data_IF_403116857693
#
_entry.id   IF_403116857693
#
_cell.length_a   1.000
_cell.length_b   1.000
_cell.length_c   1.000
_cell.angle_alpha   90.00
_cell.angle_beta   90.00
_cell.angle_gamma   90.00
#
_symmetry.space_group_name_H-M   'P 1'
#
loop_
_entity.id
_entity.type
_entity.pdbx_description
1 polymer ?
#
# COMPACT_ATOMS: atom_id res chain seq x y z
N UNK A 1 13.28 9.36 14.02
CA UNK A 1 13.27 8.26 13.03
C UNK A 1 15.16 8.24 12.35
N UNK A 2 15.70 6.90 12.79
CA UNK A 2 16.57 6.65 12.28
C UNK A 2 16.47 6.37 10.87
N UNK A 3 17.17 6.92 9.34
CA UNK A 3 17.26 6.60 7.84
C UNK A 3 18.12 7.08 7.97
N UNK A 4 18.81 6.19 6.62
CA UNK A 4 20.16 6.88 6.32
C UNK A 4 19.94 6.66 4.65
N UNK A 5 21.18 7.28 4.20
CA UNK A 5 20.93 7.54 2.24
C UNK A 5 22.09 5.86 1.94
N UNK A 6 21.50 5.41 1.02
CA UNK A 6 22.19 4.30 0.74
C UNK A 6 22.53 4.32 -1.33
N UNK A 7 23.76 3.22 -1.47
CA UNK A 7 24.01 3.00 -2.90
C UNK A 7 22.88 2.43 -3.81
N UNK A 8 21.70 3.10 -4.23
CA UNK A 8 20.62 2.22 -4.48
C UNK A 8 21.00 1.27 -6.16
N UNK A 9 20.45 0.14 -6.38
CA UNK A 9 21.04 -0.70 -7.24
C UNK A 9 19.41 -0.27 -8.16
N UNK A 10 19.79 0.60 -9.33
CA UNK A 10 19.04 1.15 -10.25
C UNK A 10 18.69 0.95 -11.64
N UNK A 11 17.71 0.67 -12.75
CA UNK A 11 18.07 0.89 -14.04
C UNK A 11 18.73 2.34 -14.21
N UNK A 12 19.25 1.81 -15.74
CA UNK A 12 19.44 3.35 -16.49
C UNK A 12 18.44 3.98 -16.99
N UNK A 13 18.66 5.07 -17.06
CA UNK A 13 17.21 6.65 -17.08
C UNK A 13 16.95 6.11 -18.42
N UNK A 14 17.24 5.27 -19.34
CA UNK A 14 16.47 5.21 -20.59
C UNK A 14 15.85 3.67 -20.70
N UNK A 15 16.21 2.93 -19.26
CA UNK A 15 15.47 1.67 -19.38
C UNK A 15 14.49 1.64 -18.00
N UNK A 16 14.48 2.78 -17.28
CA UNK A 16 13.47 3.29 -16.08
C UNK A 16 11.93 2.69 -16.18
N UNK A 17 11.42 3.05 -17.52
CA UNK A 17 9.78 2.75 -17.90
C UNK A 17 9.79 1.82 -18.36
N UNK A 18 10.71 0.79 -18.82
CA UNK A 18 10.45 -0.82 -18.65
C UNK A 18 10.77 -1.64 -17.92
N UNK A 19 11.80 -1.14 -17.02
CA UNK A 19 11.78 -1.96 -15.61
C UNK A 19 10.75 -0.94 -14.41
N UNK A 20 10.02 -0.46 -14.03
CA UNK A 20 9.05 0.03 -13.22
C UNK A 20 7.98 -0.85 -13.45
N UNK A 21 7.65 -1.44 -12.57
CA UNK A 21 6.05 -2.38 -12.38
C UNK A 21 4.88 -2.11 -11.49
N UNK A 22 4.43 -2.58 -11.16
CA UNK A 22 3.17 -2.19 -10.39
C UNK A 22 4.06 -3.24 -9.22
N UNK A 23 3.65 -3.03 -7.75
CA UNK A 23 4.14 -4.12 -7.02
C UNK A 23 3.04 -5.59 -6.94
N UNK A 24 4.05 -6.63 -6.13
CA UNK A 24 3.53 -7.82 -6.55
C UNK A 24 2.26 -8.34 -5.85
N UNK A 25 1.60 -7.36 -5.39
CA UNK A 25 -0.02 -7.94 -4.52
C UNK A 25 -1.06 -7.06 -5.00
N UNK A 26 -0.60 -6.43 -6.33
CA UNK A 26 -2.16 -6.13 -7.12
C UNK A 26 -2.50 -6.61 -8.56
N UNK A 27 -1.65 -7.51 -8.57
CA UNK A 27 -1.73 -8.05 -9.81
C UNK A 27 -1.94 -9.60 -9.61
N UNK A 28 -2.79 -10.49 -10.17
CA UNK A 28 -2.58 -12.11 -10.00
C UNK A 28 -1.56 -12.63 -11.11
N UNK A 29 -1.35 -14.14 -10.94
CA UNK A 29 0.26 -14.17 -12.15
C UNK A 29 -0.12 -13.92 -13.84
N UNK A 30 -1.75 -14.32 -13.74
CA UNK A 30 -1.95 -14.12 -14.91
C UNK A 30 -1.93 -12.82 -15.51
N UNK A 31 -2.08 -11.81 -14.71
CA UNK A 31 -2.04 -10.60 -15.41
C UNK A 31 -0.96 -10.22 -15.28
N UNK A 32 0.00 -10.31 -14.05
CA UNK A 32 1.41 -9.99 -14.45
C UNK A 32 2.02 -10.60 -15.57
N UNK A 33 2.01 -11.70 -16.24
CA UNK A 33 2.20 -12.27 -17.44
C UNK A 33 1.77 -11.48 -18.17
N UNK A 34 0.66 -11.06 -18.32
CA UNK A 34 -0.19 -10.47 -19.71
C UNK A 34 1.14 -9.14 -19.64
N UNK A 35 0.95 -8.33 -18.35
CA UNK A 35 1.75 -7.15 -18.37
C UNK A 35 3.20 -6.97 -18.96
N UNK A 36 4.00 -7.91 -18.28
CA UNK A 36 5.51 -8.03 -18.05
C UNK A 36 5.96 -8.04 -19.15
N UNK A 37 6.60 -6.80 -19.73
CA UNK A 37 7.49 -7.12 -20.83
C UNK A 37 9.17 -7.49 -21.00
N UNK A 38 9.67 -7.68 -21.40
CA UNK A 38 11.15 -8.25 -21.72
C UNK A 38 11.76 -7.50 -20.10
N UNK A 39 11.96 -6.58 -19.57
CA UNK A 39 13.01 -6.01 -18.56
C UNK A 39 11.81 -5.34 -17.55
N UNK A 40 10.54 -5.83 -17.37
CA UNK A 40 9.55 -5.79 -16.10
C UNK A 40 10.34 -6.39 -14.96
N UNK A 41 10.37 -5.14 -13.76
CA UNK A 41 10.41 -6.06 -12.73
C UNK A 41 9.50 -7.32 -11.78
N UNK A 42 8.65 -7.36 -12.90
CA UNK A 42 7.91 -8.62 -12.71
C UNK A 42 8.37 -9.70 -12.38
N UNK A 43 9.21 -9.57 -13.54
CA UNK A 43 10.01 -11.56 -13.71
C UNK A 43 11.02 -11.05 -12.64
N UNK A 44 10.92 -10.87 -11.40
CA UNK A 44 12.14 -10.78 -10.53
C UNK A 44 11.17 -10.81 -9.37
N UNK A 45 9.95 -9.66 -8.78
CA UNK A 45 9.18 -9.68 -7.96
C UNK A 45 7.76 -10.98 -8.12
N UNK A 46 7.75 -11.56 -8.80
CA UNK A 46 6.76 -12.14 -9.16
C UNK A 46 6.79 -13.35 -10.62
N UNK A 47 7.95 -14.48 -10.25
CA UNK A 47 9.15 -14.74 -11.23
C UNK A 47 8.17 -16.04 -11.87
N UNK A 48 6.99 -16.75 -11.39
CA UNK A 48 6.01 -17.71 -11.83
C UNK A 48 5.86 -16.84 -13.32
N UNK A 49 5.61 -16.19 -13.38
CA UNK A 49 5.49 -15.81 -14.69
C UNK A 49 6.14 -16.33 -15.96
N UNK A 50 7.56 -16.84 -15.50
CA UNK A 50 8.62 -16.81 -16.27
C UNK A 50 8.87 -18.51 -17.22
N UNK A 51 7.30 -19.14 -16.25
CA UNK A 51 7.50 -20.99 -16.56
C UNK A 51 6.11 -20.90 -17.47
N UNK A 52 5.77 -22.38 -17.87
CA UNK A 52 5.11 -22.11 -19.08
C UNK A 52 4.45 -23.99 -18.93
N UNK A 53 3.61 -23.95 -18.58
CA UNK A 53 2.90 -23.36 -17.40
C UNK A 53 2.59 -22.37 -16.75
N UNK A 54 2.32 -21.45 -16.24
CA UNK A 54 2.83 -20.67 -14.68
C UNK A 54 2.79 -21.37 -13.61
N UNK A 55 4.16 -21.18 -12.86
CA UNK A 55 4.24 -22.23 -11.92
C UNK A 55 3.66 -21.85 -10.31
N UNK A 56 3.86 -22.91 -9.14
CA UNK A 56 3.11 -22.35 -7.70
C UNK A 56 4.38 -21.60 -7.64
N UNK A 57 3.58 -20.40 -7.06
CA UNK A 57 4.56 -18.91 -6.79
C UNK A 57 5.16 -19.17 -5.40
N UNK A 58 4.97 -20.37 -4.60
CA UNK A 58 5.53 -21.01 -3.63
C UNK A 58 6.90 -21.63 -3.55
N UNK A 59 6.93 -22.08 -5.16
CA UNK A 59 7.96 -23.56 -5.42
C UNK A 59 9.44 -22.90 -5.30
N UNK A 60 10.37 -23.97 -4.98
CA UNK A 60 11.61 -23.70 -4.87
C UNK A 60 11.98 -22.99 -6.39
N UNK A 61 11.72 -23.50 -7.56
CA UNK A 61 12.46 -23.09 -8.93
C UNK A 61 11.91 -21.73 -8.87
N UNK A 62 10.80 -21.21 -8.25
CA UNK A 62 10.29 -19.98 -8.47
C UNK A 62 11.58 -18.79 -7.72
N UNK A 63 11.46 -19.49 -6.66
CA UNK A 63 12.70 -18.62 -6.02
C UNK A 63 13.74 -18.57 -6.21
N UNK A 64 13.93 -19.61 -6.63
CA UNK A 64 15.82 -19.79 -7.50
C UNK A 64 15.52 -19.11 -8.57
N UNK A 65 14.76 -18.88 -9.20
CA UNK A 65 14.35 -17.77 -10.65
C UNK A 65 14.20 -16.46 -10.43
N UNK A 66 13.44 -16.26 -9.16
CA UNK A 66 14.29 -14.92 -8.94
C UNK A 66 15.22 -13.81 -8.36
N UNK A 67 16.20 -14.91 -7.89
CA UNK A 67 17.72 -14.68 -7.69
C UNK A 67 18.50 -14.62 -9.06
N UNK A 68 18.19 -15.38 -10.04
CA UNK A 68 19.10 -16.02 -11.36
C UNK A 68 18.44 -14.54 -12.19
N UNK A 69 17.25 -14.09 -12.13
CA UNK A 69 16.93 -13.27 -12.51
C UNK A 69 17.48 -11.30 -12.54
N UNK A 70 17.68 -11.61 -10.63
CA UNK A 70 18.01 -10.49 -10.14
C UNK A 70 19.76 -10.49 -10.54
N UNK A 71 20.31 -11.37 -10.19
CA UNK A 71 21.90 -11.19 -10.90
C UNK A 71 21.67 -11.21 -12.43
N UNK A 72 21.14 -11.52 -13.53
CA UNK A 72 21.35 -11.82 -14.81
C UNK A 72 21.28 -9.82 -15.08
N UNK A 73 20.20 -9.22 -14.33
CA UNK A 73 20.01 -8.04 -14.43
C UNK A 73 20.97 -6.98 -14.42
N UNK A 74 21.70 -7.47 -13.39
CA UNK A 74 22.89 -6.71 -12.77
C UNK A 74 24.03 -7.28 -14.05
N UNK A 75 24.22 -8.55 -14.22
CA UNK A 75 25.16 -8.30 -15.54
C UNK A 75 25.24 -7.76 -16.62
N UNK A 76 23.76 -7.85 -16.98
CA UNK A 76 23.20 -7.03 -18.50
C UNK A 76 23.51 -5.44 -18.22
N UNK A 77 23.40 -5.15 -17.20
CA UNK A 77 23.41 -3.65 -16.96
C UNK A 77 22.13 -2.84 -17.22
N UNK A 78 20.91 -3.64 -17.00
CA UNK A 78 19.35 -3.37 -16.02
C UNK A 78 19.18 -2.83 -15.36
N UNK A 79 20.26 -3.33 -14.21
CA UNK A 79 20.07 -2.51 -13.00
C UNK A 79 22.05 -2.31 -12.99
N UNK A 80 22.01 -1.45 -12.75
CA UNK A 80 23.84 -1.10 -11.71
C UNK A 80 23.44 -0.70 -10.71
N UNK A 81 24.11 -0.97 -9.57
CA UNK A 81 24.69 0.10 -8.05
C UNK A 81 25.20 1.66 -8.19
N UNK A 82 24.74 2.47 -7.78
CA UNK A 82 25.39 3.72 -7.48
C UNK A 82 26.12 3.64 -7.00
N UNK A 83 26.79 4.41 -7.14
CA UNK A 83 28.68 4.56 -6.38
C UNK A 83 29.01 5.17 -5.03
N UNK A 84 27.94 6.07 -4.73
CA UNK A 84 27.82 7.26 -3.17
C UNK A 84 26.84 6.71 -2.71
N UNK A 85 26.43 6.56 -1.40
CA UNK A 85 25.64 6.63 -0.62
C UNK A 85 24.54 7.98 -0.28
N UNK A 86 22.91 7.89 -1.37
CA UNK A 86 22.08 8.93 -1.46
C UNK A 86 21.03 9.10 -0.96
N UNK A 87 20.18 9.36 -0.30
CA UNK A 87 18.67 9.60 -0.95
C UNK A 87 18.15 10.02 -2.14
N UNK A 88 16.79 9.97 -2.21
CA UNK A 88 16.13 10.32 -3.68
C UNK A 88 14.95 10.58 -3.52
N UNK A 89 14.14 11.35 -4.61
CA UNK A 89 12.80 11.86 -4.63
C UNK A 89 11.99 10.99 -5.49
N UNK A 90 11.33 10.45 -5.07
CA UNK A 90 10.30 9.76 -5.70
C UNK A 90 8.62 10.87 -5.91
N UNK A 91 8.29 11.13 -7.26
CA UNK A 91 7.02 11.86 -6.99
C UNK A 91 6.38 10.99 -8.22
N UNK A 92 4.75 11.02 -7.46
CA UNK A 92 3.58 10.24 -7.98
C UNK A 92 2.83 11.09 -8.77
N UNK A 93 2.08 11.18 -9.95
CA UNK A 93 0.97 11.84 -10.40
C UNK A 93 0.01 11.16 -10.71
N UNK A 94 -1.59 11.34 -10.34
CA UNK A 94 -2.86 10.71 -10.37
C UNK A 94 -3.55 11.65 -10.38
N UNK A 95 -4.34 11.85 -11.51
CA UNK A 95 -5.61 13.13 -11.79
C UNK A 95 -5.16 14.63 -11.70
N UNK A 96 -3.80 14.81 -11.79
CA UNK A 96 -3.61 16.74 -11.92
C UNK A 96 -2.84 16.32 -10.51
N UNK A 97 -2.66 15.64 -9.94
CA UNK A 97 -2.19 15.77 -8.33
C UNK A 97 -0.42 15.19 -8.32
N UNK A 98 0.17 15.40 -7.74
CA UNK A 98 1.79 14.80 -7.43
C UNK A 98 1.74 15.15 -5.84
N UNK A 99 2.55 13.96 -5.43
CA UNK A 99 2.78 13.57 -4.33
C UNK A 99 4.41 13.31 -4.04
N UNK A 100 5.16 13.54 -3.32
CA UNK A 100 7.37 13.58 -3.31
C UNK A 100 7.05 12.70 -1.94
N UNK A 101 7.81 11.82 -2.48
CA UNK A 101 8.04 11.06 -1.47
C UNK A 101 9.80 10.96 -1.45
N UNK A 102 10.29 10.58 0.21
CA UNK A 102 11.67 10.92 0.07
C UNK A 102 11.63 9.45 0.15
N UNK A 103 12.88 8.60 -0.70
CA UNK A 103 13.48 7.23 -0.81
C UNK A 103 14.75 7.19 0.00
N UNK A 104 14.59 6.20 1.24
CA UNK A 104 15.48 6.19 2.04
C UNK A 104 15.53 4.60 2.85
N UNK A 105 16.65 4.22 3.44
CA UNK A 105 16.81 3.33 4.44
C UNK A 105 16.18 3.48 5.46
N UNK A 106 15.59 3.03 6.20
CA UNK A 106 14.89 3.41 7.11
C UNK A 106 15.09 1.93 8.07
N UNK A 107 15.36 2.24 9.46
CA UNK A 107 16.16 1.29 10.38
C UNK A 107 14.65 -0.06 11.11
N UNK A 108 15.82 -1.23 10.82
CA UNK A 108 15.07 -2.22 11.66
C UNK A 108 14.16 -1.82 12.80
N UNK A 109 15.35 -1.34 13.99
CA UNK A 109 14.93 -1.48 15.20
C UNK A 109 13.88 -0.52 15.48
N UNK A 110 13.52 0.80 15.07
CA UNK A 110 12.27 1.63 14.94
C UNK A 110 11.22 0.78 14.47
N UNK A 111 11.32 0.13 13.56
CA UNK A 111 9.76 -0.85 13.49
C UNK A 111 9.80 -2.16 15.05
N UNK A 112 10.48 -2.21 15.22
CA UNK A 112 10.78 -3.78 16.02
C UNK A 112 10.29 -3.17 17.44
N UNK A 113 10.62 -1.35 17.71
CA UNK A 113 10.55 -1.06 19.28
C UNK A 113 9.02 -0.30 18.68
N UNK A 114 8.53 -0.19 17.26
CA UNK A 114 7.14 0.24 17.62
C UNK A 114 7.52 2.24 17.06
N UNK A 115 8.29 2.40 17.16
CA UNK A 115 8.37 3.89 16.21
C UNK A 115 7.27 4.17 14.63
N UNK A 116 8.18 2.94 13.92
CA UNK A 116 7.50 2.93 12.54
C UNK A 116 6.38 1.98 12.90
N UNK A 117 4.97 3.19 13.18
CA UNK A 117 4.03 2.30 13.86
C UNK A 117 2.96 2.02 12.71
N UNK A 118 1.94 0.91 12.55
CA UNK A 118 1.05 -0.09 11.92
C UNK A 118 -0.59 0.33 12.45
N UNK A 119 -0.94 0.20 11.55
CA UNK A 119 -2.79 0.60 11.69
C UNK A 119 -3.93 -1.21 11.07
N UNK A 120 -2.80 -2.21 10.69
CA UNK A 120 -3.10 -3.51 10.43
C UNK A 120 -2.27 -4.68 10.49
N UNK A 121 -2.78 -5.73 10.87
CA UNK A 121 -1.91 -7.07 11.10
C UNK A 121 -1.43 -8.01 9.84
N UNK A 122 -0.44 -8.41 9.94
CA UNK A 122 0.12 -9.04 8.89
C UNK A 122 -0.65 -10.43 8.88
N UNK A 123 -0.58 -10.82 7.83
CA UNK A 123 -0.59 -12.61 7.67
C UNK A 123 0.48 -13.52 7.47
N UNK A 124 0.57 -14.37 8.15
CA UNK A 124 2.02 -14.92 8.52
C UNK A 124 2.56 -15.43 6.82
N UNK A 125 1.20 -16.11 6.17
CA UNK A 125 1.66 -16.74 4.91
C UNK A 125 2.66 -15.73 3.99
N UNK A 126 1.95 -14.16 4.19
CA UNK A 126 2.46 -13.47 3.19
C UNK A 126 3.33 -12.89 3.46
N UNK A 127 3.60 -12.96 5.11
CA UNK A 127 5.01 -12.80 5.62
C UNK A 127 6.16 -13.32 5.18
N UNK A 128 5.99 -14.76 5.62
CA UNK A 128 6.88 -15.69 5.51
C UNK A 128 7.04 -15.68 3.86
N UNK A 129 6.39 -15.66 2.94
CA UNK A 129 6.72 -15.76 1.60
C UNK A 129 7.36 -14.42 1.21
N UNK A 130 7.28 -13.02 2.02
CA UNK A 130 7.84 -12.03 1.66
C UNK A 130 9.06 -12.35 2.09
N UNK A 131 9.51 -12.69 3.28
CA UNK A 131 10.95 -13.05 3.99
C UNK A 131 11.79 -14.09 3.05
N UNK A 132 11.43 -14.85 2.36
CA UNK A 132 11.84 -15.51 1.40
C UNK A 132 12.45 -15.13 0.53
N UNK A 133 11.84 -14.15 -0.04
CA UNK A 133 12.36 -13.55 -1.05
C UNK A 133 13.88 -12.32 -0.70
N UNK A 134 13.25 -11.73 0.40
CA UNK A 134 14.36 -10.60 0.87
C UNK A 134 15.63 -11.52 0.97
N UNK A 135 15.46 -12.63 1.88
CA UNK A 135 16.37 -13.49 2.42
C UNK A 135 17.50 -13.91 0.90
N UNK A 136 16.50 -14.88 0.38
CA UNK A 136 18.26 -15.43 -1.21
C UNK A 136 18.16 -14.29 -1.95
N UNK A 137 17.61 -13.43 -2.32
CA UNK A 137 18.07 -11.99 -3.15
C UNK A 137 19.16 -11.30 -2.28
N UNK A 138 19.23 -11.11 -1.41
CA UNK A 138 19.57 -10.25 -0.36
C UNK A 138 19.56 -8.34 -0.55
N UNK A 139 18.20 -8.29 -0.74
CA UNK A 139 18.02 -7.08 -1.21
C UNK A 139 16.51 -6.90 -0.90
N UNK A 140 15.95 -5.69 -0.32
CA UNK A 140 14.49 -5.15 -0.77
C UNK A 140 14.25 -4.65 -1.97
N UNK A 141 14.02 -5.53 -2.83
CA UNK A 141 13.57 -5.01 -4.05
C UNK A 141 12.33 -4.61 -4.54
N UNK A 142 11.47 -4.11 -3.53
CA UNK A 142 10.46 -3.64 -3.39
C UNK A 142 9.87 -2.86 -2.20
N UNK A 143 9.89 -0.83 -2.09
CA UNK A 143 9.93 -0.17 -1.48
C UNK A 143 8.59 -0.51 -0.59
N UNK A 144 8.61 -0.17 0.65
CA UNK A 144 7.41 0.21 1.72
C UNK A 144 6.86 1.48 1.82
N UNK A 145 6.00 1.75 1.92
CA UNK A 145 5.12 3.19 1.94
C UNK A 145 5.26 3.43 3.29
N UNK A 146 5.49 4.89 3.91
CA UNK A 146 5.39 5.31 4.94
C UNK A 146 5.16 6.82 4.81
N UNK A 147 3.97 7.23 6.06
CA UNK A 147 4.29 8.73 6.09
C UNK A 147 4.26 9.12 7.22
N UNK A 148 4.88 10.39 6.92
CA UNK A 148 5.25 11.27 8.51
C UNK A 148 4.33 12.54 8.59
N UNK A 149 4.71 13.04 9.93
CA UNK A 149 4.12 14.30 9.92
C UNK A 149 4.76 15.33 9.39
N UNK A 150 3.99 16.39 8.65
CA UNK A 150 4.32 17.30 7.89
C UNK A 150 5.52 18.24 8.80
N UNK A 151 6.63 18.43 7.95
CA UNK A 151 8.18 19.12 8.44
C UNK A 151 8.25 20.17 7.41
N UNK A 152 8.12 21.52 7.80
CA UNK A 152 8.48 22.35 6.67
C UNK A 152 9.31 22.62 5.75
N UNK A 153 10.53 22.37 6.41
CA UNK A 153 11.96 22.38 6.57
C UNK A 153 12.38 21.09 5.32
N UNK A 154 11.75 20.02 5.65
CA UNK A 154 11.54 18.92 4.75
C UNK A 154 11.09 19.36 3.47
N UNK A 155 9.68 19.94 3.44
CA UNK A 155 9.27 19.91 2.06
C UNK A 155 9.95 21.28 1.60
N UNK A 156 10.64 22.10 1.56
CA UNK A 156 11.15 23.08 1.30
C UNK A 156 12.50 23.00 0.69
N UNK A 157 13.15 21.43 1.24
CA UNK A 157 14.27 20.75 0.55
C UNK A 157 13.62 19.67 -0.30
N UNK A 158 12.46 19.20 -0.92
CA UNK A 158 11.99 18.51 -1.87
C UNK A 158 11.70 19.86 -2.88
N UNK A 159 10.78 20.77 -2.40
CA UNK A 159 10.75 21.42 -3.38
C UNK A 159 11.78 22.16 -3.96
N UNK A 160 13.11 23.20 -3.63
CA UNK A 160 14.02 23.15 -3.98
C UNK A 160 14.70 22.31 -5.10
N UNK A 161 14.44 21.23 -4.73
CA UNK A 161 15.22 20.30 -5.48
C UNK A 161 14.51 19.50 -6.53
N UNK A 162 13.65 19.70 -6.55
CA UNK A 162 12.60 19.31 -7.63
C UNK A 162 11.53 20.44 -8.82
N UNK A 163 12.08 22.09 -8.01
CA UNK A 163 11.68 23.46 -9.12
C UNK A 163 13.62 23.32 -9.33
N UNK A 164 14.32 23.16 -9.14
CA UNK A 164 15.98 23.52 -9.51
C UNK A 164 16.89 22.38 -10.71
N UNK A 165 16.27 21.12 -9.93
CA UNK A 165 17.20 19.87 -11.28
C UNK A 165 16.57 19.10 -12.01
N UNK A 166 17.16 18.91 -12.47
CA UNK A 166 16.49 17.96 -13.90
C UNK A 166 16.37 16.44 -13.37
N UNK A 167 14.88 15.62 -13.44
CA UNK A 167 14.66 14.60 -12.95
C UNK A 167 15.42 13.37 -13.53
N UNK A 168 16.15 12.82 -12.69
CA UNK A 168 16.69 11.18 -13.27
C UNK A 168 15.96 10.40 -14.38
N UNK A 169 14.71 9.84 -13.77
CA UNK A 169 13.56 9.56 -14.27
C UNK A 169 12.09 10.36 -14.73
N UNK A 170 11.75 10.44 -15.81
CA UNK A 170 10.36 11.13 -15.97
C UNK A 170 9.61 10.25 -17.09
N UNK A 171 8.26 9.79 -16.81
CA UNK A 171 7.73 8.74 -17.34
C UNK A 171 6.14 8.87 -16.94
N UNK A 172 5.09 8.74 -18.07
CA UNK A 172 3.97 7.89 -17.50
C UNK A 172 3.80 6.68 -17.64
N UNK A 173 3.22 6.01 -16.85
CA UNK A 173 2.84 4.44 -16.95
C UNK A 173 2.05 4.18 -17.91
N UNK A 174 1.27 2.83 -18.16
CA UNK A 174 0.29 2.47 -19.14
C UNK A 174 -0.72 3.01 -18.57
N UNK A 175 -0.98 2.85 -17.30
CA UNK A 175 -2.34 2.77 -16.15
C UNK A 175 -2.46 4.75 -16.31
N UNK A 176 -1.42 5.36 -16.98
CA UNK A 176 -2.16 6.38 -17.56
C UNK A 176 -1.23 7.98 -15.99
N UNK A 177 -0.54 7.36 -14.95
CA UNK A 177 0.36 7.62 -13.67
C UNK A 177 1.45 7.74 -14.42
N UNK A 178 1.70 9.25 -13.59
CA UNK A 178 3.32 9.90 -14.02
C UNK A 178 4.14 9.55 -12.65
N UNK A 179 5.23 9.25 -13.00
CA UNK A 179 6.34 9.04 -11.94
C UNK A 179 7.37 9.55 -12.83
N UNK A 180 8.49 10.42 -11.47
CA UNK A 180 9.26 11.55 -11.09
C UNK A 180 9.98 10.82 -10.65
N UNK A 181 11.45 11.01 -10.71
CA UNK A 181 12.75 10.63 -9.87
C UNK A 181 14.16 11.22 -9.62
N UNK A 182 14.41 11.58 -8.50
CA UNK A 182 15.27 12.75 -8.44
C UNK A 182 16.70 12.21 -7.69
N UNK A 183 18.06 12.16 -7.66
CA UNK A 183 18.96 11.48 -6.97
C UNK A 183 19.60 13.15 -6.80
N UNK A 184 19.47 12.94 -5.00
CA UNK A 184 20.42 13.99 -4.14
C UNK A 184 21.35 13.78 -3.88
N UNK A 185 22.53 14.21 -5.28
CA UNK A 185 24.22 14.05 -4.93
C UNK A 185 24.96 15.20 -3.93
N UNK A 186 24.29 16.42 -3.42
CA UNK A 186 24.40 16.85 -2.19
C UNK A 186 24.75 16.57 -0.97
N UNK A 187 25.88 16.18 -0.63
CA UNK A 187 26.58 15.41 0.51
C UNK A 187 25.83 16.29 1.84
N UNK A 188 25.81 17.61 1.91
CA UNK A 188 25.24 18.74 2.99
C UNK A 188 23.96 18.35 2.87
N UNK A 189 23.04 18.12 1.92
CA UNK A 189 21.56 18.31 2.00
C UNK A 189 21.52 16.60 2.56
N UNK A 190 21.66 15.47 2.00
CA UNK A 190 21.91 14.51 2.58
C UNK A 190 21.83 13.98 3.82
N UNK A 191 23.07 15.06 4.59
CA UNK A 191 23.34 15.33 5.80
C UNK A 191 21.90 15.69 6.66
N UNK A 192 21.49 16.92 6.00
CA UNK A 192 20.64 17.96 6.65
C UNK A 192 19.32 17.06 6.96
N UNK A 193 19.31 15.88 5.47
CA UNK A 193 17.54 15.10 5.57
C UNK A 193 17.85 14.27 6.96
N UNK A 194 18.97 13.48 7.05
CA UNK A 194 18.98 12.93 8.37
C UNK A 194 18.98 13.28 9.34
N UNK A 195 19.62 14.41 9.64
CA UNK A 195 19.03 15.22 10.75
C UNK A 195 17.98 15.84 10.78
N UNK A 196 16.79 15.97 10.13
CA UNK A 196 15.65 16.19 10.41
C UNK A 196 14.72 15.09 10.33
N UNK A 197 15.46 13.90 10.10
CA UNK A 197 14.62 13.08 10.15
C UNK A 197 14.56 12.19 11.84
N UNK A 198 15.89 12.33 12.07
CA UNK A 198 16.59 12.10 13.72
C UNK A 198 15.21 12.85 14.59
N UNK A 199 14.81 13.50 14.40
CA UNK A 199 13.90 14.88 15.65
C UNK A 199 12.41 14.15 15.29
N UNK A 200 11.64 13.62 13.72
CA UNK A 200 10.78 13.00 14.04
C UNK A 200 10.21 11.89 14.44
N UNK A 201 9.28 12.08 15.38
CA UNK A 201 8.87 11.01 16.67
C UNK A 201 8.61 9.59 16.09
N UNK A 202 8.01 9.53 15.16
CA UNK A 202 7.08 8.23 14.44
C UNK A 202 7.02 8.28 12.73
N UNK A 203 7.05 7.31 12.15
CA UNK A 203 6.67 7.07 11.36
C UNK A 203 5.17 6.01 10.97
N UNK A 204 4.46 6.32 9.82
CA UNK A 204 3.17 5.15 10.23
C UNK A 204 3.10 4.60 8.59
N UNK A 205 3.08 3.05 8.47
CA UNK A 205 3.07 2.19 7.12
C UNK A 205 1.84 2.97 6.77
N UNK A 206 1.74 3.24 6.00
CA UNK A 206 0.51 3.79 4.44
C UNK A 206 0.54 2.26 3.77
N UNK A 207 1.44 1.52 2.97
CA UNK A 207 0.99 0.29 2.57
C UNK A 207 2.26 -0.53 2.35
N UNK A 208 1.73 -1.84 2.18
CA UNK A 208 3.62 -2.65 2.54
C UNK A 208 3.31 -3.22 3.68
N UNK A 209 2.56 -3.24 4.73
CA UNK A 209 2.67 -4.22 6.07
C UNK A 209 3.23 -5.29 6.35
N UNK A 210 3.10 -6.16 5.33
CA UNK A 210 3.95 -7.57 4.83
C UNK A 210 5.10 -7.65 4.78
N UNK A 211 5.69 -6.56 3.92
CA UNK A 211 7.05 -5.75 3.05
C UNK A 211 7.62 -5.78 4.20
N UNK A 212 7.09 -4.73 5.21
CA UNK A 212 7.96 -4.07 6.11
C UNK A 212 8.04 -5.15 7.46
N UNK A 213 7.08 -5.54 7.85
CA UNK A 213 7.72 -6.74 8.47
C UNK A 213 8.19 -7.91 7.95
N UNK A 214 8.39 -8.26 7.01
CA UNK A 214 9.43 -9.71 6.33
C UNK A 214 11.01 -8.82 5.97
N UNK A 215 10.85 -7.47 5.58
CA UNK A 215 12.10 -6.80 6.00
C UNK A 215 12.73 -6.21 7.18
N UNK A 216 12.14 -6.17 7.98
CA UNK A 216 12.78 -6.20 9.64
C UNK A 216 12.84 -7.26 10.43
N UNK A 217 12.63 -8.42 10.07
CA UNK A 217 12.56 -9.99 10.69
C UNK A 217 13.78 -10.80 9.67
N UNK A 218 13.67 -10.34 8.30
CA UNK A 218 15.07 -10.83 7.98
C UNK A 218 16.38 -10.18 8.12
N UNK A 219 16.46 -8.53 8.41
CA UNK A 219 17.39 -7.71 8.92
C UNK A 219 17.74 -8.40 10.76
N UNK A 220 16.86 -8.47 11.19
CA UNK A 220 16.74 -9.10 12.52
C UNK A 220 17.73 -10.47 12.04
N UNK A 221 17.34 -11.46 11.61
CA UNK A 221 18.19 -12.60 11.30
C UNK A 221 19.54 -12.64 11.11
N UNK A 222 19.58 -11.72 10.34
CA UNK A 222 21.36 -11.39 9.90
C UNK A 222 22.09 -11.01 10.59
N UNK A 223 21.62 -10.12 11.42
CA UNK A 223 22.34 -9.49 12.93
C UNK A 223 22.75 -10.77 13.90
N UNK A 224 21.56 -11.64 14.27
CA UNK A 224 21.83 -12.51 15.13
C UNK A 224 22.83 -13.86 14.58
N UNK A 225 22.66 -13.74 12.82
CA UNK A 225 23.46 -14.85 12.20
C UNK A 225 25.09 -14.12 12.25
N UNK A 226 25.15 -12.97 12.57
CA UNK A 226 26.33 -11.99 12.46
C UNK A 226 27.73 -11.95 13.49
N UNK A 227 28.44 -12.65 14.20
CA UNK A 227 29.13 -12.51 15.34
C UNK A 227 29.81 -10.97 15.40
N UNK A 228 29.77 -10.28 14.06
CA UNK A 228 30.98 -9.02 14.27
C UNK A 228 29.72 -7.96 14.01
N UNK A 229 28.54 -8.24 14.34
CA UNK A 229 27.67 -7.25 13.81
C UNK A 229 28.38 -5.79 14.85
N UNK A 230 27.58 -4.96 13.77
CA UNK A 230 28.23 -3.25 14.59
C UNK A 230 27.28 -2.54 14.46
N UNK A 231 26.43 -2.44 13.58
CA UNK A 231 25.30 -1.70 13.77
C UNK A 231 24.84 -0.62 12.52
N UNK A 232 26.03 -1.27 11.80
CA UNK A 232 26.27 0.16 10.53
C UNK A 232 26.00 -0.96 9.26
N UNK A 233 25.40 -2.29 9.55
CA UNK A 233 25.66 -2.75 7.90
C UNK A 233 24.06 -2.64 7.16
N UNK A 234 24.09 -3.11 6.01
CA UNK A 234 22.60 -2.76 4.99
C UNK A 234 21.73 -3.40 5.88
N UNK A 235 21.38 -4.61 6.17
CA UNK A 235 20.83 -5.42 6.99
C UNK A 235 19.68 -4.32 7.77
N UNK A 236 20.68 -3.27 8.96
CA UNK A 236 19.83 -3.12 9.50
C UNK A 236 18.49 -2.22 9.05
N UNK A 237 18.66 -2.17 7.93
CA UNK A 237 17.85 -1.06 7.23
C UNK A 237 16.88 -1.78 5.88
N UNK A 238 15.90 -1.18 5.56
CA UNK A 238 15.35 -1.73 4.68
C UNK A 238 14.34 0.15 3.75
N UNK A 239 14.03 -0.78 2.39
CA UNK A 239 13.93 0.34 1.30
C UNK A 239 12.38 1.03 2.15
N UNK A 240 12.32 2.15 1.61
CA UNK A 240 11.67 2.88 2.25
C UNK A 240 10.92 4.09 1.17
N UNK A 241 9.90 4.12 1.06
CA UNK A 241 9.07 6.13 0.05
C UNK A 241 8.62 6.47 1.19
N UNK A 242 8.92 7.66 1.78
CA UNK A 242 8.55 8.16 2.88
C UNK A 242 7.66 9.37 2.63
N UNK A 243 6.70 9.68 2.71
CA UNK A 243 5.75 10.68 2.09
C UNK A 243 5.21 11.98 3.60
N UNK A 244 5.29 13.21 3.43
CA UNK A 244 4.49 14.00 4.14
C UNK A 244 3.13 13.63 4.42
N UNK A 245 2.43 13.53 5.19
CA UNK A 245 0.90 13.05 5.64
C UNK A 245 0.19 13.77 4.95
N UNK A 246 0.20 15.12 5.04
CA UNK A 246 -0.83 15.97 4.05
C UNK A 246 -0.69 15.72 2.44
N UNK A 247 -0.09 14.85 1.91
CA UNK A 247 0.64 14.50 0.73
C UNK A 247 -0.27 13.58 0.09
N UNK A 248 -0.59 12.89 1.43
CA UNK A 248 -1.49 11.25 0.99
C UNK A 248 -2.49 11.47 0.22
N UNK A 249 -3.14 10.40 -0.20
CA UNK A 249 -4.18 10.59 -0.57
C UNK A 249 -4.92 9.15 -0.38
N UNK A 250 -6.24 8.65 0.05
CA UNK A 250 -6.89 7.90 0.72
C UNK A 250 -7.83 7.49 -0.06
N UNK A 251 -7.87 6.85 -0.82
CA UNK A 251 -9.51 6.34 -1.58
C UNK A 251 -10.42 5.41 -0.93
N UNK A 252 -11.54 5.41 -1.28
CA UNK A 252 -12.41 4.17 -0.39
C UNK A 252 -12.36 2.79 -0.69
N UNK A 253 -12.81 2.11 0.13
CA UNK A 253 -12.37 0.55 -0.14
C UNK A 253 -13.69 -0.24 0.11
N UNK A 254 -14.35 -0.45 -0.85
CA UNK A 254 -16.02 -0.81 -1.01
C UNK A 254 -16.17 -2.15 -0.31
N UNK A 255 -17.43 -2.38 -0.32
CA UNK A 255 -18.10 -3.91 0.27
C UNK A 255 -18.69 -4.26 -0.98
N UNK A 256 -18.67 -5.82 -1.17
CA UNK A 256 -20.22 -6.44 -1.86
C UNK A 256 -20.78 -7.20 -1.24
N UNK A 257 -21.98 -8.07 -1.10
CA UNK A 257 -22.49 -9.23 -0.41
C UNK A 257 -23.16 -10.03 -1.47
N UNK A 258 -22.44 -11.56 -1.51
CA UNK A 258 -23.42 -12.21 -2.20
C UNK A 258 -24.71 -12.70 -2.17
N UNK A 259 -25.36 -12.47 -0.82
CA UNK A 259 -26.60 -12.63 -0.51
C UNK A 259 -27.32 -11.63 0.65
N UNK A 260 -28.27 -11.89 0.98
CA UNK A 260 -29.10 -10.89 2.51
C UNK A 260 -29.51 -11.53 3.05
N UNK A 261 -29.07 -12.88 3.79
CA UNK A 261 -29.18 -13.75 4.79
C UNK A 261 -30.64 -14.29 4.65
N UNK A 262 -31.13 -14.81 3.85
CA UNK A 262 -32.53 -14.98 3.05
C UNK A 262 -33.51 -14.11 3.54
N UNK A 263 -33.53 -13.20 3.65
CA UNK A 263 -34.20 -11.44 3.68
C UNK A 263 -34.22 -11.05 1.74
N UNK A 264 -35.79 -10.56 1.82
CA UNK A 264 -36.34 -10.19 0.53
C UNK A 264 -35.21 -8.44 0.54
N UNK A 265 -35.44 -7.94 -0.72
CA UNK A 265 -34.78 -6.36 -0.08
C UNK A 265 -35.57 -5.65 0.62
N UNK A 266 -36.71 -5.45 0.62
CA UNK A 266 -37.90 -4.75 1.57
C UNK A 266 -37.91 -4.76 2.91
N UNK A 267 -37.16 -6.53 3.27
CA UNK A 267 -37.04 -6.85 4.17
C UNK A 267 -36.07 -5.99 5.19
N UNK A 268 -35.06 -6.30 4.33
CA UNK A 268 -33.33 -6.29 4.69
C UNK A 268 -33.65 -4.35 4.74
N UNK A 269 -33.75 -3.81 4.03
CA UNK A 269 -34.21 -2.03 3.74
C UNK A 269 -34.95 -1.88 5.47
N UNK A 270 -36.45 -2.90 5.46
CA UNK A 270 -36.73 -2.41 6.91
C UNK A 270 -35.92 -2.92 7.93
N UNK A 271 -35.23 -3.33 7.99
CA UNK A 271 -34.00 -3.88 9.26
C UNK A 271 -33.14 -2.69 9.06
N UNK A 272 -32.57 -2.26 8.00
CA UNK A 272 -31.57 -1.13 7.86
C UNK A 272 -32.48 0.10 8.58
N UNK A 273 -33.78 0.31 8.45
CA UNK A 273 -34.10 1.21 8.75
C UNK A 273 -34.22 1.57 10.61
N UNK A 274 -34.06 0.58 11.05
CA UNK A 274 -33.84 0.85 12.32
C UNK A 274 -32.36 1.39 12.99
N UNK A 275 -31.17 1.22 11.98
CA UNK A 275 -29.74 2.05 12.19
C UNK A 275 -29.43 3.19 11.80
N UNK A 276 -30.21 3.12 10.63
CA UNK A 276 -29.97 4.02 9.44
C UNK A 276 -31.04 5.09 8.91
N UNK A 277 -30.66 6.12 8.50
CA UNK A 277 -32.00 6.86 7.62
C UNK A 277 -31.89 6.70 6.47
N UNK A 278 -32.50 5.60 5.73
CA UNK A 278 -32.56 5.12 4.24
C UNK A 278 -33.26 6.19 3.15
N UNK A 279 -32.43 6.72 2.52
CA UNK A 279 -33.35 7.46 1.38
C UNK A 279 -32.90 6.72 -0.17
N UNK A 280 -34.06 6.80 -0.92
CA UNK A 280 -34.09 6.29 -2.07
C UNK A 280 -32.86 7.17 -3.16
N UNK A 281 -31.88 6.47 -3.70
CA UNK A 281 -32.02 7.96 -4.57
C UNK A 281 -31.92 7.76 -6.54
N UNK A 282 -32.45 6.31 -6.51
CA UNK A 282 -32.64 5.90 -7.72
C UNK A 282 -31.77 5.43 -8.31
N UNK A 283 -31.51 5.71 -9.95
CA UNK A 283 -30.78 5.10 -10.89
C UNK A 283 -29.35 5.57 -10.82
N UNK A 284 -29.01 6.73 -10.24
CA UNK A 284 -28.03 7.41 -10.36
C UNK A 284 -27.24 7.21 -9.25
N UNK A 285 -25.59 6.91 -9.47
CA UNK A 285 -24.62 6.65 -8.55
C UNK A 285 -24.53 7.79 -7.07
N UNK A 286 -24.78 7.43 -6.24
CA UNK A 286 -24.75 7.64 -4.80
C UNK A 286 -22.87 7.86 -4.82
N UNK A 287 -22.45 8.78 -4.42
CA UNK A 287 -20.96 8.96 -3.66
C UNK A 287 -21.01 9.30 -2.03
N UNK A 288 -20.90 8.30 -1.41
CA UNK A 288 -20.79 9.39 0.25
C UNK A 288 -20.11 10.12 0.13
N UNK A 289 -20.08 11.37 1.13
CA UNK A 289 -19.86 13.02 1.25
C UNK A 289 -19.21 13.06 2.22
N UNK A 290 -19.85 12.19 3.43
CA UNK A 290 -19.43 12.51 4.88
C UNK A 290 -19.09 11.55 5.56
N UNK A 291 -18.34 11.16 6.57
CA UNK A 291 -18.54 10.09 7.60
C UNK A 291 -19.68 9.85 8.09
N UNK A 292 -19.66 8.37 8.20
CA UNK A 292 -21.55 7.98 8.34
C UNK A 292 -22.48 8.46 7.75
N UNK A 293 -22.01 8.40 6.00
CA UNK A 293 -23.06 8.23 5.14
C UNK A 293 -22.38 7.12 4.38
N UNK A 294 -23.23 6.48 3.79
CA UNK A 294 -22.85 5.26 2.86
C UNK A 294 -23.39 5.30 1.83
N UNK A 295 -23.12 5.07 0.63
CA UNK A 295 -23.88 4.58 -0.59
C UNK A 295 -24.19 2.73 -0.69
N UNK A 296 -25.20 2.86 -0.91
CA UNK A 296 -25.72 1.31 -1.19
C UNK A 296 -26.60 0.94 -2.38
N UNK A 297 -25.83 0.24 -2.97
CA UNK A 297 -26.47 -0.44 -4.33
C UNK A 297 -27.69 -1.81 -3.97
N UNK A 298 -28.50 -1.75 -4.67
CA UNK A 298 -29.69 -2.80 -4.39
C UNK A 298 -30.44 -3.20 -4.92
N UNK A 299 -30.82 -3.76 -5.67
CA UNK A 299 -32.21 -4.06 -7.01
C UNK A 299 -32.32 -3.43 -7.63
N UNK A 300 -31.34 -3.04 -8.62
CA UNK A 300 -31.13 -1.78 -9.40
C UNK A 300 -31.40 0.03 -8.93
N UNK A 301 -31.40 0.16 -7.53
CA UNK A 301 -31.36 1.11 -7.57
C UNK A 301 -30.40 1.94 -6.26
N UNK A 302 -29.69 3.15 -6.21
CA UNK A 302 -29.10 3.54 -5.21
C UNK A 302 -29.50 3.57 -4.27
N UNK A 303 -28.79 4.14 -2.67
CA UNK A 303 -29.61 4.92 -1.61
C UNK A 303 -28.36 5.18 -1.00
N UNK A 304 -29.15 6.67 -0.69
CA UNK A 304 -27.88 6.64 0.71
C UNK A 304 -28.77 6.46 2.66
N UNK A 305 -27.23 5.60 3.10
CA UNK A 305 -27.98 5.22 4.41
C UNK A 305 -26.72 6.05 5.29
N UNK A 306 -27.77 7.10 6.21
CA UNK A 306 -27.12 7.87 7.21
C UNK A 306 -26.81 7.39 8.63
N UNK A 307 -25.93 6.77 9.00
CA UNK A 307 -25.96 6.08 10.26
C UNK A 307 -26.33 6.95 11.08
N UNK A 308 -27.79 6.42 11.96
CA UNK A 308 -28.07 7.38 13.22
C UNK A 308 -27.38 7.70 14.67
N UNK A 309 -27.36 8.78 15.05
CA UNK A 309 -26.73 8.82 16.40
C UNK A 309 -27.59 8.10 17.58
N UNK A 310 -25.83 7.45 18.13
CA UNK A 310 -26.15 6.47 19.15
C UNK A 310 -25.99 5.23 18.82
N UNK A 311 -25.92 4.94 17.13
CA UNK A 311 -25.45 3.56 16.46
C UNK A 311 -23.82 3.42 16.92
N UNK A 312 -22.90 4.29 17.00
CA UNK A 312 -21.70 4.13 16.70
C UNK A 312 -21.07 4.94 18.14
N UNK A 313 -19.99 4.66 18.40
CA UNK A 313 -19.20 5.37 19.26
C UNK A 313 -17.82 6.38 19.00
N UNK A 314 -18.20 8.03 18.92
CA UNK A 314 -17.55 8.88 19.08
C UNK A 314 -16.25 8.84 19.66
N UNK A 315 -16.53 8.49 20.64
CA UNK A 315 -15.22 8.22 21.77
C UNK A 315 -13.80 7.22 21.38
N UNK A 316 -14.00 5.94 20.42
CA UNK A 316 -13.64 4.84 20.60
C UNK A 316 -13.52 4.99 18.84
N UNK A 317 -11.96 5.49 18.69
CA UNK A 317 -11.16 5.62 17.54
C UNK A 317 -11.24 4.29 16.33
N UNK A 318 -11.29 2.88 16.67
CA UNK A 318 -11.92 2.37 16.23
C UNK A 318 -13.50 1.78 15.82
N UNK A 319 -14.18 2.26 16.55
CA UNK A 319 -15.52 1.96 17.03
C UNK A 319 -16.38 3.31 15.83
N UNK A 320 -15.68 4.89 15.82
CA UNK A 320 -16.31 5.67 15.34
C UNK A 320 -16.22 5.28 13.54
N UNK A 321 -15.49 4.30 13.14
CA UNK A 321 -14.74 4.33 11.78
C UNK A 321 -16.02 3.70 10.69
N UNK A 322 -16.24 4.25 9.72
CA UNK A 322 -17.54 3.93 8.96
C UNK A 322 -16.88 2.19 8.38
N UNK A 323 -16.26 1.70 8.29
CA UNK A 323 -16.39 0.23 8.14
C UNK A 323 -16.76 -0.55 9.37
N UNK A 324 -16.41 -0.21 10.67
CA UNK A 324 -16.50 -0.65 11.79
C UNK A 324 -18.20 -0.43 11.95
N UNK A 325 -18.70 0.20 11.87
CA UNK A 325 -20.49 1.28 11.51
C UNK A 325 -20.51 0.15 10.83
N UNK A 326 -20.30 -0.04 9.54
CA UNK A 326 -21.12 -1.09 8.53
C UNK A 326 -20.65 -2.21 8.97
N UNK A 327 -19.62 -2.67 9.34
CA UNK A 327 -19.48 -3.96 10.01
C UNK A 327 -20.15 -4.84 10.61
N UNK A 328 -20.64 -3.65 12.46
CA UNK A 328 -21.53 -4.09 13.34
C UNK A 328 -22.89 -3.66 12.87
N UNK A 329 -23.25 -3.19 12.31
CA UNK A 329 -24.88 -2.79 12.09
C UNK A 329 -25.43 -3.52 11.33
N UNK A 330 -24.62 -3.31 9.89
CA UNK A 330 -25.26 -4.26 8.59
C UNK A 330 -24.64 -6.12 8.66
N UNK A 331 -23.15 -6.09 8.41
CA UNK A 331 -22.43 -7.25 8.24
C UNK A 331 -22.77 -8.70 9.04
N UNK A 332 -22.66 -8.24 10.41
CA UNK A 332 -22.38 -8.92 11.87
C UNK A 332 -24.36 -8.74 12.28
N UNK A 333 -24.94 -7.68 12.10
CA UNK A 333 -26.36 -8.02 12.76
C UNK A 333 -27.54 -8.45 12.25
N UNK A 334 -27.53 -8.12 10.65
CA UNK A 334 -28.56 -8.08 9.87
C UNK A 334 -27.93 -9.72 8.46
N UNK A 335 -26.43 -9.67 8.45
CA UNK A 335 -26.42 -10.33 7.34
C UNK A 335 -25.42 -11.98 7.94
N UNK A 336 -25.25 -11.38 9.75
CA UNK A 336 -24.76 -12.68 10.08
C UNK A 336 -23.30 -13.27 9.63
N UNK A 337 -22.57 -12.33 9.02
CA UNK A 337 -21.95 -12.89 7.82
C UNK A 337 -20.22 -13.38 8.96
N UNK A 338 -20.05 -13.21 10.22
CA UNK A 338 -19.22 -13.67 10.84
C UNK A 338 -17.65 -12.99 10.57
N UNK A 339 -16.14 -13.82 10.88
CA UNK A 339 -15.33 -13.08 10.10
C UNK A 339 -15.23 -12.05 9.10
N UNK A 340 -15.05 -11.57 8.67
CA UNK A 340 -14.89 -10.86 6.91
C UNK A 340 -13.91 -11.22 6.15
N UNK A 341 -12.78 -11.26 7.20
CA UNK A 341 -11.51 -11.79 6.74
C UNK A 341 -11.49 -13.12 5.98
N UNK A 342 -12.45 -14.02 6.66
CA UNK A 342 -12.64 -15.88 5.72
C UNK A 342 -14.30 -15.77 5.09
N UNK A 343 -14.99 -15.31 5.12
CA UNK A 343 -16.41 -14.93 4.77
C UNK A 343 -16.61 -14.92 3.57
N UNK A 344 -16.55 -15.95 3.08
CA UNK A 344 -17.02 -15.95 1.32
C UNK A 344 -18.27 -15.15 0.87
N UNK A 345 -18.79 -15.03 1.63
CA UNK A 345 -20.54 -14.34 1.28
C UNK A 345 -19.87 -12.68 1.43
N UNK A 346 -18.71 -11.99 1.22
CA UNK A 346 -18.24 -10.63 1.58
C UNK A 346 -17.28 -10.64 0.52
N UNK A 347 -17.01 -9.46 -0.63
CA UNK A 347 -15.94 -9.05 -1.35
C UNK A 347 -15.47 -7.52 -1.09
N UNK A 348 -13.99 -7.35 -1.89
CA UNK A 348 -13.92 -5.96 -1.34
C UNK A 348 -13.20 -5.61 -2.73
N UNK A 349 -13.66 -4.00 -2.75
CA UNK A 349 -13.22 -3.67 -4.17
C UNK A 349 -12.92 -2.04 -4.18
N UNK A 350 -11.70 -2.43 -4.28
CA UNK A 350 -11.08 -0.87 -4.00
C UNK A 350 -11.26 0.20 -4.89
N UNK A 351 -11.86 1.88 -4.16
CA UNK A 351 -12.29 2.93 -4.75
C UNK A 351 -11.22 3.43 -6.32
N UNK A 352 -10.20 2.80 -6.47
CA UNK A 352 -9.93 3.16 -8.10
C UNK A 352 -10.64 2.41 -9.44
N UNK A 353 -11.50 0.86 -8.96
CA UNK A 353 -12.39 0.71 -9.98
C UNK A 353 -13.55 1.83 -9.97
N UNK A 354 -13.36 2.96 -9.52
CA UNK A 354 -15.32 3.48 -9.62
C UNK A 354 -16.24 2.43 -8.92
N UNK A 355 -17.14 4.03 -8.39
CA UNK A 355 -18.81 3.35 -7.77
C UNK A 355 -19.02 2.25 -9.04
N UNK A 356 -19.28 3.03 -10.36
CA UNK A 356 -19.68 1.90 -11.43
C UNK A 356 -19.34 0.20 -11.40
N UNK A 357 -17.98 -0.04 -11.04
CA UNK A 357 -17.72 -1.11 -10.82
C UNK A 357 -18.55 -2.53 -9.57
N UNK A 358 -19.30 -1.61 -8.56
CA UNK A 358 -20.33 -2.15 -7.52
C UNK A 358 -21.58 -2.38 -8.11
N UNK A 359 -22.31 -1.25 -9.30
CA UNK A 359 -23.54 -1.41 -9.78
C UNK A 359 -23.14 -2.50 -11.09
N UNK A 360 -22.19 -2.64 -11.76
CA UNK A 360 -21.90 -3.86 -12.61
C UNK A 360 -21.33 -5.33 -12.02
N UNK A 361 -21.64 -5.23 -11.14
CA UNK A 361 -21.03 -6.78 -9.54
C UNK A 361 -22.89 -7.15 -9.54
N UNK A 362 -23.46 -5.83 -8.94
CA UNK A 362 -24.94 -6.40 -8.36
C UNK A 362 -25.45 -6.80 -9.94
N UNK A 363 -25.62 -5.74 -11.01
CA UNK A 363 -26.48 -6.07 -11.96
C UNK A 363 -26.21 -7.42 -12.76
N UNK A 364 -24.72 -7.85 -12.73
CA UNK A 364 -24.44 -9.41 -13.06
C UNK A 364 -25.01 -10.47 -12.33
N UNK A 365 -25.21 -10.18 -11.38
CA UNK A 365 -25.88 -11.37 -10.55
C UNK A 365 -24.75 -12.49 -10.10
N UNK A 366 -23.65 -11.70 -9.99
CA UNK A 366 -21.98 -11.88 -8.97
C UNK A 366 -22.49 -11.64 -7.71
N UNK A 367 -22.90 -10.87 -7.30
CA UNK A 367 -23.48 -9.77 -5.90
C UNK A 367 -24.54 -9.59 -5.91
N UNK A 368 -24.97 -9.24 -4.67
CA UNK A 368 -27.03 -9.20 -4.49
C UNK A 368 -26.83 -7.53 -4.08
N UNK A 369 -25.74 -7.04 -3.00
CA UNK A 369 -25.97 -5.80 -2.72
C UNK A 369 -24.71 -5.52 -2.92
N UNK A 370 -24.51 -3.87 -2.89
CA UNK A 370 -23.11 -3.37 -2.80
C UNK A 370 -22.95 -1.77 -2.04
N UNK A 371 -22.05 -1.64 -1.48
CA UNK A 371 -22.14 -0.60 -0.32
C UNK A 371 -20.30 0.07 -0.72
N UNK A 372 -20.89 1.64 -0.52
CA UNK A 372 -19.67 2.09 -1.13
C UNK A 372 -19.47 3.16 0.18
N UNK A 373 -18.33 3.42 1.06
CA UNK A 373 -18.03 3.74 2.19
C UNK A 373 -17.04 5.42 1.95
N UNK A 374 -17.31 6.14 2.69
CA UNK A 374 -16.14 7.30 2.74
C UNK A 374 -15.34 6.50 3.40
N UNK A 375 -14.18 7.46 2.73
CA UNK A 375 -12.35 7.00 2.78
C UNK A 375 -12.20 7.82 4.16
N UNK A 376 -11.36 6.74 4.67
CA UNK A 376 -10.83 6.62 6.24
C UNK A 376 -9.89 8.16 5.86
N UNK A 377 -8.93 8.48 7.15
CA UNK A 377 -8.46 10.31 6.83
C UNK A 377 -6.86 9.48 7.15
N UNK A 378 -5.54 10.06 7.01
CA UNK A 378 -4.98 10.25 7.68
C UNK A 378 -4.77 10.50 8.92
N UNK A 379 -5.51 11.42 9.58
CA UNK A 379 -5.57 11.61 10.87
C UNK A 379 -5.93 10.36 11.33
N UNK A 380 -7.24 9.60 11.47
CA UNK A 380 -7.87 8.70 12.16
C UNK A 380 -6.48 7.10 12.04
N UNK A 381 -6.09 7.13 10.96
CA UNK A 381 -4.79 6.41 10.71
C UNK A 381 -3.43 6.51 12.01
N UNK A 382 -3.36 7.70 12.02
CA UNK A 382 -2.29 8.12 12.87
C UNK A 382 -2.98 7.96 14.34
N UNK A 383 -4.13 8.56 14.57
CA UNK A 383 -4.98 8.42 16.15
C UNK A 383 -4.82 6.95 16.28
N UNK A 384 -5.32 5.96 15.72
CA UNK A 384 -5.31 4.68 15.92
C UNK A 384 -3.94 4.21 16.05
N UNK A 385 -3.14 4.59 15.16
CA UNK A 385 -1.79 3.85 14.74
C UNK A 385 -0.38 4.21 16.59
N UNK A 386 -1.19 5.61 17.22
CA UNK A 386 -0.46 5.98 18.17
C UNK A 386 -1.13 5.33 19.22
N UNK A 387 -2.22 4.91 19.57
CA UNK A 387 -2.70 4.31 20.45
C UNK A 387 -2.56 2.46 20.96
N UNK A 388 -1.94 2.06 19.01
CA UNK A 388 -1.47 0.98 19.39
C UNK A 388 -2.70 -0.31 18.62
N UNK A 389 -3.95 0.54 18.48
CA UNK A 389 -5.01 -0.12 18.12
C UNK A 389 -4.79 -0.48 16.57
N UNK A 390 -5.73 -1.36 16.16
CA UNK A 390 -5.39 -1.91 15.04
C UNK A 390 -6.86 -1.91 14.27
N UNK A 391 -6.50 -1.72 12.40
CA UNK A 391 -8.20 -0.93 12.15
C UNK A 391 -8.69 -2.66 12.00
N UNK A 392 -9.77 -2.54 11.35
CA UNK A 392 -10.55 -3.74 10.87
C UNK A 392 -9.55 -3.63 9.45
N UNK A 393 -9.50 -5.42 8.78
CA UNK A 393 -9.16 -5.53 7.20
C UNK A 393 -9.90 -4.81 6.16
N UNK A 394 -8.49 -4.28 5.56
CA UNK A 394 -9.63 -3.58 3.93
C UNK A 394 -9.87 -2.03 4.39
N UNK A 395 -9.27 -1.79 5.41
CA UNK A 395 -9.90 -0.14 5.58
C UNK A 395 -9.29 0.85 4.60
N UNK A 396 -8.09 0.81 4.64
CA UNK A 396 -7.29 1.77 3.43
C UNK A 396 -6.77 1.18 2.37
N UNK A 397 -6.91 2.19 1.40
CA UNK A 397 -6.61 2.18 0.00
C UNK A 397 -5.56 3.25 -0.31
N UNK A 398 -4.05 3.50 -0.15
CA UNK A 398 -3.77 4.77 -0.95
C UNK A 398 -3.15 4.69 -2.38
N UNK A 399 -3.67 5.63 -3.18
CA UNK A 399 -3.25 5.64 -4.45
C UNK A 399 -2.85 6.94 -4.66
N UNK A 400 -1.61 6.96 -6.06
CA UNK A 400 -0.97 5.91 -6.28
C UNK A 400 -0.40 4.44 -5.56
N UNK A 401 -0.10 3.54 -6.06
CA UNK A 401 0.59 2.28 -5.53
C UNK A 401 2.00 2.44 -5.89
N UNK A 402 2.94 2.55 -4.95
CA UNK A 402 4.42 3.08 -5.50
C UNK A 402 4.88 1.43 -6.57
N UNK A 403 5.51 2.22 -7.75
CA UNK A 403 6.51 1.46 -8.85
C UNK A 403 7.61 0.52 -7.61
N UNK A 404 7.87 -0.69 -8.10
CA UNK A 404 9.23 -1.34 -7.68
C UNK A 404 9.90 -0.93 -8.86
N UNK A 405 11.34 -1.60 -8.65
CA UNK A 405 12.20 -0.72 -9.68
C UNK A 405 12.82 0.32 -10.41
N UNK A 406 11.85 1.38 -9.55
CA UNK A 406 13.32 2.55 -9.78
C UNK A 406 14.46 2.47 -8.94
N UNK A 407 14.03 1.56 -8.13
CA UNK A 407 15.22 1.54 -6.75
C UNK A 407 14.86 0.33 -6.11
N UNK A 408 16.68 -0.11 -5.51
CA UNK A 408 16.87 -1.41 -4.92
C UNK A 408 17.79 -1.54 -3.90
N UNK A 409 17.38 -1.54 -2.75
CA UNK A 409 18.42 -1.51 -1.51
C UNK A 409 18.96 -2.90 -1.25
N UNK A 410 20.29 -3.17 -1.26
CA UNK A 410 20.43 -4.36 -1.14
C UNK A 410 21.51 -4.29 0.62
N UNK A 411 21.46 -6.00 0.90
CA UNK A 411 21.81 -5.66 2.51
C UNK A 411 23.12 -6.28 2.89
N UNK A 412 23.73 -6.52 1.44
CA UNK A 412 25.06 -6.65 1.95
C UNK A 412 26.00 -5.81 0.31
#
# INVERSE_FOLDING_TARGET
MKIKPFAGVRPPKDLADQVASRPYDVLNSVEAKAEAGEKSLLHIIKPEIDFDPIADEHSQPVYDKAVQNFKLWQERGWLVQDSDEMYYIYAQTMDGRTQYGLVAAANVDDYMTGKIKKHELTRKDKEDDRMIHVRIQDANIEPVFFAYPDVAEMNKIVEDIVTTQAPEYDFVAPDGFGHTFWVIRDANVNKRITEIFAEIPALYVADGHHRTAAAARVGAEKREQNPNHTGDEEYNYFLAVIFPESQLKIIDYNRVVKDLNGLTPAQFLEKLSESFDVVEIGADIYKPNALHNFGMYLDGKWYSLTAKEGTYNDNDPIGVLDVTVLSNLVFDQILNLGDLRTSKRIDFVGGIRGLGELQKRVDSGEMVAAFALYPVTMRQIIEIADTGNIMPPKTTWFEPKLRSGLVIHKLS
#
